data_IF_242631206395
#
_entry.id   IF_242631206395
#
_cell.length_a   1.000
_cell.length_b   1.000
_cell.length_c   1.000
_cell.angle_alpha   90.00
_cell.angle_beta   90.00
_cell.angle_gamma   90.00
#
_symmetry.space_group_name_H-M   'P 1'
#
loop_
_entity.id
_entity.type
_entity.pdbx_description
1 polymer ?
#
# COMPACT_ATOMS: atom_id res chain seq x y z
N UNK A 1 4.28 -21.81 18.56
CA UNK A 1 4.98 -21.64 18.40
C UNK A 1 5.77 -20.30 17.80
N UNK A 2 6.38 -20.13 17.88
CA UNK A 2 6.75 -18.11 17.84
C UNK A 2 5.98 -17.94 16.27
N UNK A 3 5.61 -17.18 15.66
CA UNK A 3 5.62 -16.42 14.39
C UNK A 3 6.66 -16.30 14.16
N UNK A 4 7.37 -16.73 12.84
CA UNK A 4 8.12 -16.09 11.78
C UNK A 4 8.17 -14.80 11.76
N UNK A 5 9.07 -14.01 11.20
CA UNK A 5 9.32 -12.77 10.46
C UNK A 5 8.66 -12.65 9.61
N UNK A 6 8.75 -13.98 8.58
CA UNK A 6 8.36 -14.18 7.06
C UNK A 6 6.43 -13.99 7.38
N UNK A 7 6.01 -14.75 8.12
CA UNK A 7 4.26 -14.68 8.69
C UNK A 7 3.92 -13.21 9.26
N UNK A 8 4.64 -12.27 9.65
CA UNK A 8 4.59 -11.13 10.46
C UNK A 8 4.41 -10.11 9.45
N UNK A 9 5.49 -10.50 8.37
CA UNK A 9 5.50 -9.84 6.94
C UNK A 9 4.43 -9.55 6.08
N UNK A 10 4.09 -11.19 5.80
CA UNK A 10 2.99 -11.37 4.87
C UNK A 10 1.30 -10.83 6.05
N UNK A 11 1.44 -10.94 7.03
CA UNK A 11 0.29 -10.20 8.11
C UNK A 11 -0.26 -8.89 7.55
N UNK A 12 0.90 -8.27 7.87
CA UNK A 12 1.00 -6.50 7.69
C UNK A 12 1.18 -6.19 6.25
N UNK A 13 1.57 -7.10 5.33
CA UNK A 13 1.80 -6.46 4.16
C UNK A 13 0.12 -6.85 2.96
N UNK A 14 0.07 -8.00 3.52
CA UNK A 14 -0.96 -8.87 3.00
C UNK A 14 -0.52 -9.67 1.10
N UNK A 15 0.90 -9.61 1.16
CA UNK A 15 1.75 -10.54 0.27
C UNK A 15 1.73 -11.76 0.87
N UNK A 16 1.08 -12.08 -0.32
CA UNK A 16 1.44 -13.97 -0.67
C UNK A 16 2.62 -14.62 -0.05
N UNK A 17 2.87 -15.70 1.00
CA UNK A 17 4.19 -16.55 1.18
C UNK A 17 4.94 -16.67 0.14
N UNK A 18 4.57 -16.83 -1.03
CA UNK A 18 5.15 -17.20 -2.20
C UNK A 18 6.17 -15.86 -2.78
N UNK A 19 5.57 -15.01 -2.59
CA UNK A 19 6.32 -13.39 -3.07
C UNK A 19 7.08 -12.84 -1.57
N UNK A 20 6.77 -13.20 -1.04
CA UNK A 20 7.93 -13.01 0.84
C UNK A 20 9.04 -14.24 0.46
N UNK A 21 8.99 -15.59 0.17
CA UNK A 21 10.22 -16.55 0.46
C UNK A 21 11.02 -16.03 -1.22
N UNK A 22 11.29 -15.11 -1.45
CA UNK A 22 11.89 -14.89 -2.83
C UNK A 22 13.30 -13.89 -2.06
N UNK A 23 12.64 -13.01 -0.62
CA UNK A 23 13.75 -12.44 -0.20
C UNK A 23 14.35 -12.71 0.70
N UNK A 24 14.37 -14.66 1.43
CA UNK A 24 15.08 -15.51 1.90
C UNK A 24 14.68 -15.28 3.73
N UNK A 25 15.55 -15.62 4.33
CA UNK A 25 15.61 -15.32 5.56
C UNK A 25 15.74 -14.57 6.01
N UNK A 26 14.71 -13.64 7.05
CA UNK A 26 14.68 -12.35 7.67
C UNK A 26 14.73 -12.35 8.91
N UNK A 27 16.02 -11.61 9.11
CA UNK A 27 15.61 -11.02 10.86
C UNK A 27 14.95 -10.14 10.98
N UNK A 28 14.78 -9.67 12.90
CA UNK A 28 14.07 -8.73 13.27
C UNK A 28 14.18 -7.31 12.44
N UNK A 29 15.31 -6.78 12.28
CA UNK A 29 15.62 -5.77 11.76
C UNK A 29 15.93 -5.59 10.09
N UNK A 30 16.08 -6.77 9.65
CA UNK A 30 15.56 -6.63 8.34
C UNK A 30 13.57 -6.55 8.12
N UNK A 31 13.08 -7.32 8.83
CA UNK A 31 11.34 -7.14 9.01
C UNK A 31 11.22 -5.75 9.42
N UNK A 32 11.83 -4.82 9.99
CA UNK A 32 11.23 -3.57 10.69
C UNK A 32 11.86 -2.73 9.66
N UNK A 33 12.74 -2.95 8.92
CA UNK A 33 12.91 -1.98 7.55
C UNK A 33 12.37 -2.38 6.34
N UNK A 34 11.46 -3.41 6.20
CA UNK A 34 10.85 -3.95 4.74
C UNK A 34 9.19 -3.23 5.27
N UNK A 35 8.55 -3.20 6.62
CA UNK A 35 7.78 -3.10 7.11
C UNK A 35 7.35 -1.24 6.79
N UNK A 36 8.73 -0.55 7.26
CA UNK A 36 8.94 1.03 6.85
C UNK A 36 8.94 1.02 5.99
N UNK A 37 9.24 0.76 4.79
CA UNK A 37 9.64 0.82 3.47
C UNK A 37 8.09 0.30 2.53
N UNK A 38 7.65 -0.65 3.11
CA UNK A 38 5.90 -0.92 2.57
C UNK A 38 5.08 0.21 2.78
N UNK A 39 4.78 0.47 4.38
CA UNK A 39 4.36 1.85 4.13
C UNK A 39 4.14 3.35 3.69
N UNK A 40 5.75 3.38 4.05
CA UNK A 40 5.98 4.38 3.04
C UNK A 40 5.47 4.90 1.62
N UNK A 41 5.99 3.22 0.88
CA UNK A 41 5.35 3.21 -0.70
C UNK A 41 3.99 3.19 -0.58
N UNK A 42 2.85 2.01 0.48
CA UNK A 42 1.51 2.18 0.21
C UNK A 42 1.08 3.97 0.52
N UNK A 43 1.67 4.69 1.35
CA UNK A 43 1.36 6.20 1.82
C UNK A 43 1.82 7.09 0.06
N UNK A 44 2.72 7.25 -0.06
CA UNK A 44 3.22 7.63 -1.80
C UNK A 44 2.19 7.29 -2.78
N UNK A 45 2.01 5.93 -2.53
CA UNK A 45 0.66 5.07 -3.81
C UNK A 45 -0.38 6.16 -3.68
N UNK A 46 -0.89 6.10 -2.50
CA UNK A 46 -2.49 6.45 -1.59
C UNK A 46 -2.31 8.08 -2.56
N UNK A 47 -1.06 8.94 -1.96
CA UNK A 47 -0.90 10.11 -2.02
C UNK A 47 -1.34 10.43 -3.88
N UNK A 48 -0.74 9.48 -4.71
CA UNK A 48 -0.51 9.73 -6.38
C UNK A 48 -1.44 9.30 -6.72
N UNK A 49 -2.43 8.54 -5.89
CA UNK A 49 -3.98 8.31 -6.79
C UNK A 49 -4.72 9.00 -6.29
N UNK A 50 -4.76 9.50 -4.59
CA UNK A 50 -5.46 10.68 -4.69
C UNK A 50 -5.23 12.06 -5.72
N UNK A 51 -3.69 12.50 -5.99
CA UNK A 51 -3.90 13.28 -6.94
C UNK A 51 -3.78 12.84 -8.07
N UNK A 52 -3.80 11.80 -8.77
CA UNK A 52 -4.61 11.12 -9.93
C UNK A 52 -5.89 11.95 -10.06
N UNK A 53 -6.56 11.08 -9.32
CA UNK A 53 -8.20 11.35 -8.95
C UNK A 53 -8.49 12.90 -8.96
N UNK A 54 -7.78 13.71 -8.30
CA UNK A 54 -8.22 15.25 -8.45
C UNK A 54 -7.67 15.75 -9.62
N UNK A 55 -6.16 15.47 -10.38
CA UNK A 55 -6.38 15.55 -11.84
C UNK A 55 -6.93 15.54 -12.55
N UNK A 56 -7.98 14.03 -12.68
CA UNK A 56 -8.83 13.78 -13.25
C UNK A 56 -10.40 14.38 -13.36
N UNK A 57 -10.72 14.76 -12.09
CA UNK A 57 -11.67 15.18 -11.68
C UNK A 57 -11.83 16.69 -12.19
N UNK A 58 -10.12 17.34 -12.56
CA UNK A 58 -10.06 19.02 -13.35
C UNK A 58 -11.40 18.51 -14.79
N UNK A 59 -11.13 17.66 -15.23
CA UNK A 59 -12.05 17.79 -16.67
C UNK A 59 -13.49 17.68 -16.29
N UNK A 60 -13.76 17.21 -15.69
CA UNK A 60 -14.94 16.99 -14.91
C UNK A 60 -15.91 18.52 -14.58
N UNK A 61 -17.28 18.67 -14.94
CA UNK A 61 -17.63 20.31 -14.27
C UNK A 61 -18.03 20.06 -12.84
N UNK A 62 -17.27 20.75 -12.41
CA UNK A 62 -17.47 21.30 -10.87
C UNK A 62 -18.76 21.14 -10.09
N UNK A 63 -19.71 21.45 -10.69
CA UNK A 63 -21.06 20.86 -9.69
C UNK A 63 -20.95 19.50 -9.51
N UNK A 64 -20.79 18.52 -10.26
CA UNK A 64 -20.58 16.94 -10.53
C UNK A 64 -19.56 15.90 -9.98
N UNK A 65 -18.58 17.11 -9.94
CA UNK A 65 -17.36 16.69 -9.24
C UNK A 65 -17.37 15.67 -7.68
N UNK A 66 -18.08 16.08 -7.21
CA UNK A 66 -18.24 15.48 -6.04
C UNK A 66 -19.33 14.01 -5.82
N UNK A 67 -20.14 13.96 -6.61
CA UNK A 67 -20.78 12.47 -6.97
C UNK A 67 -19.85 11.65 -7.58
N UNK A 68 -18.50 12.44 -8.74
CA UNK A 68 -17.76 11.57 -9.55
C UNK A 68 -16.46 11.04 -8.41
N UNK A 69 -16.70 11.83 -7.48
CA UNK A 69 -15.36 11.27 -6.75
C UNK A 69 -16.02 10.51 -5.44
N UNK A 70 -17.20 10.35 -5.10
CA UNK A 70 -17.52 9.50 -4.70
C UNK A 70 -17.58 8.20 -4.55
N UNK A 71 -17.60 7.87 -6.71
CA UNK A 71 -18.32 6.80 -7.15
C UNK A 71 -16.33 6.12 -7.25
N UNK A 72 -15.85 6.68 -7.58
CA UNK A 72 -14.04 6.40 -7.43
C UNK A 72 -13.37 6.19 -6.06
N UNK A 73 -13.80 6.59 -4.76
CA UNK A 73 -13.56 6.26 -3.44
C UNK A 73 -13.96 4.78 -2.93
#
# INVERSE_FOLDING_TARGET
MAESAMDRLCDETGLTRAGVEALGELDEGQLDTLLAAYRNAAATRKTELETATDDGLKVIPRLIRPAVKRLLS
#
